data_IF_159933147974
#
_entry.id   IF_159933147974
#
_cell.length_a   1.000
_cell.length_b   1.000
_cell.length_c   1.000
_cell.angle_alpha   90.00
_cell.angle_beta   90.00
_cell.angle_gamma   90.00
#
_symmetry.space_group_name_H-M   'P 1'
#
loop_
_entity.id
_entity.type
_entity.pdbx_description
1 polymer ?
#
# COMPACT_ATOMS: atom_id res chain seq x y z
N UNK A 1 14.67 2.43 -20.64
CA UNK A 1 13.58 3.73 -20.03
C UNK A 1 12.30 3.87 -20.46
N UNK A 2 12.20 3.82 -21.66
CA UNK A 2 11.03 4.40 -22.48
C UNK A 2 9.79 2.90 -22.26
N UNK A 3 10.70 1.95 -22.42
CA UNK A 3 9.72 0.62 -21.90
C UNK A 3 8.98 0.43 -20.28
N UNK A 4 9.82 1.17 -19.68
CA UNK A 4 9.50 1.00 -18.05
C UNK A 4 8.34 1.95 -18.00
N UNK A 5 8.55 2.76 -18.65
CA UNK A 5 7.18 4.00 -18.40
C UNK A 5 5.86 3.34 -19.26
N UNK A 6 6.21 2.41 -20.28
CA UNK A 6 5.02 2.05 -21.11
C UNK A 6 4.13 1.39 -20.13
N UNK A 7 4.92 0.52 -19.17
CA UNK A 7 4.26 -0.36 -18.48
C UNK A 7 3.48 0.21 -17.28
N UNK A 8 4.13 1.37 -16.42
CA UNK A 8 2.96 1.58 -15.76
C UNK A 8 2.01 2.39 -16.14
N UNK A 9 1.73 2.51 -17.52
CA UNK A 9 0.60 3.15 -17.87
C UNK A 9 -0.92 2.53 -17.45
N UNK A 10 -0.70 1.53 -17.34
CA UNK A 10 -2.18 0.22 -17.21
C UNK A 10 -2.64 0.19 -15.77
N UNK A 11 -1.24 0.61 -14.55
CA UNK A 11 -1.47 0.23 -13.49
C UNK A 11 -2.01 0.89 -12.24
N UNK A 12 -2.21 2.05 -12.69
CA UNK A 12 -3.40 2.59 -11.62
C UNK A 12 -4.98 2.68 -11.60
N UNK A 13 -5.04 1.82 -11.51
CA UNK A 13 -6.84 1.36 -11.69
C UNK A 13 -7.46 1.94 -10.07
N UNK A 14 -8.05 2.89 -10.58
CA UNK A 14 -9.25 3.48 -9.41
C UNK A 14 -9.94 2.47 -8.72
N UNK A 15 -9.35 1.21 -7.86
CA UNK A 15 -10.02 0.07 -7.29
C UNK A 15 -9.99 0.96 -5.76
N UNK A 16 -11.11 1.37 -5.69
CA UNK A 16 -12.19 1.11 -4.58
C UNK A 16 -11.31 -0.41 -3.74
N UNK A 17 -11.16 -0.22 -2.37
CA UNK A 17 -11.46 -1.41 -1.61
C UNK A 17 -11.54 -1.16 0.04
N UNK A 18 -11.85 -1.84 0.58
CA UNK A 18 -12.52 -1.66 2.14
C UNK A 18 -11.44 -2.55 2.29
N UNK A 19 -10.72 -1.85 3.89
CA UNK A 19 -9.80 -2.43 4.88
C UNK A 19 -10.50 -3.58 6.18
N UNK A 20 -10.11 -4.34 6.32
CA UNK A 20 -10.66 -5.01 7.33
C UNK A 20 -9.43 -5.42 8.09
N UNK A 21 -9.03 -4.97 9.79
CA UNK A 21 -8.12 -4.84 10.29
C UNK A 21 -7.12 -3.62 9.95
N UNK A 22 -6.48 -3.17 10.44
CA UNK A 22 -5.13 -2.79 10.30
C UNK A 22 -3.71 -3.66 10.75
N UNK A 23 -2.75 -3.67 10.21
CA UNK A 23 -1.52 -4.80 10.42
C UNK A 23 -1.68 -5.22 11.83
N UNK A 24 -2.55 -6.35 11.67
CA UNK A 24 -2.59 -7.28 12.91
C UNK A 24 -1.76 -8.29 13.04
N UNK A 25 -1.55 -9.02 11.63
CA UNK A 25 -0.47 -9.68 11.78
C UNK A 25 1.27 -9.68 12.52
N UNK A 26 1.07 -8.19 12.66
CA UNK A 26 2.36 -7.58 13.16
C UNK A 26 2.55 -8.24 15.00
N UNK A 27 1.11 -8.52 15.65
CA UNK A 27 0.77 -8.66 16.63
C UNK A 27 0.23 -9.80 17.16
N UNK A 28 -0.52 -10.92 16.22
CA UNK A 28 -1.21 -11.76 15.87
C UNK A 28 -0.47 -12.88 16.85
N UNK A 29 0.32 -12.87 16.82
CA UNK A 29 1.31 -13.68 17.26
C UNK A 29 1.57 -13.78 19.18
N UNK A 30 0.97 -12.81 19.68
CA UNK A 30 1.15 -12.50 20.73
C UNK A 30 -0.39 -13.06 21.60
N UNK A 31 -1.36 -13.36 20.88
CA UNK A 31 -2.16 -13.94 20.83
C UNK A 31 -2.97 -15.38 21.09
N UNK A 32 -1.15 -15.90 20.30
CA UNK A 32 -1.67 -17.38 19.94
C UNK A 32 -2.68 -17.90 18.99
N UNK A 33 -3.63 -19.07 19.37
CA UNK A 33 -4.48 -19.29 18.62
C UNK A 33 -5.83 -18.59 18.71
N UNK A 34 -5.97 -17.41 19.56
CA UNK A 34 -6.85 -16.77 19.92
C UNK A 34 -7.02 -15.70 18.98
N UNK A 35 -5.66 -14.96 18.47
CA UNK A 35 -5.33 -14.31 17.14
C UNK A 35 -5.71 -14.86 15.67
N UNK A 36 -5.23 -16.23 15.77
CA UNK A 36 -5.67 -16.49 13.96
C UNK A 36 -6.96 -16.78 14.25
N UNK A 37 -8.07 -17.60 15.48
CA UNK A 37 -9.36 -17.18 14.91
C UNK A 37 -9.93 -16.07 14.98
N UNK A 38 -9.13 -14.99 15.85
CA UNK A 38 -9.98 -13.36 15.13
C UNK A 38 -10.05 -13.42 14.09
N UNK A 39 -8.80 -13.17 13.52
CA UNK A 39 -8.54 -12.89 11.84
C UNK A 39 -9.39 -13.77 11.30
N UNK A 40 -10.05 -14.88 11.08
CA UNK A 40 -10.33 -15.35 10.74
C UNK A 40 -11.98 -14.81 10.92
N UNK A 41 -12.20 -14.59 11.88
CA UNK A 41 -13.47 -14.07 12.22
C UNK A 41 -14.00 -12.82 11.59
N UNK A 42 -12.64 -11.89 11.89
CA UNK A 42 -12.60 -10.58 11.05
C UNK A 42 -13.29 -10.83 9.66
N UNK A 43 -12.18 -11.39 8.87
CA UNK A 43 -12.46 -12.07 7.78
C UNK A 43 -13.56 -12.39 7.16
N UNK A 44 -14.55 -13.32 7.76
CA UNK A 44 -15.30 -13.82 7.56
C UNK A 44 -16.50 -12.49 7.91
N UNK A 45 -16.59 -11.82 8.70
CA UNK A 45 -17.75 -10.87 9.25
C UNK A 45 -17.64 -9.80 8.00
N UNK A 46 -16.43 -9.40 7.60
CA UNK A 46 -16.07 -8.55 6.19
C UNK A 46 -17.01 -9.06 5.36
N UNK A 47 -16.59 -10.07 4.70
CA UNK A 47 -17.03 -11.04 3.56
C UNK A 47 -18.61 -11.16 3.24
N UNK A 48 -19.21 -10.90 4.74
CA UNK A 48 -20.70 -10.99 5.28
C UNK A 48 -21.50 -9.76 5.13
N UNK A 49 -20.73 -8.92 4.94
CA UNK A 49 -21.02 -7.38 4.19
C UNK A 49 -22.15 -7.84 2.70
N UNK A 50 -21.40 -8.56 2.02
CA UNK A 50 -21.72 -8.47 0.65
C UNK A 50 -21.16 -7.63 -0.05
N UNK A 51 -20.62 -6.45 -0.03
CA UNK A 51 -20.03 -5.44 -0.42
C UNK A 51 -19.63 -5.67 -1.97
N UNK A 52 -19.87 -4.73 -3.19
CA UNK A 52 -19.37 -5.01 -4.43
C UNK A 52 -17.94 -4.94 -4.33
N UNK A 53 -17.21 -4.51 -3.96
CA UNK A 53 -15.25 -4.16 -3.91
C UNK A 53 -14.87 -5.26 -2.98
N UNK A 54 -13.67 -5.50 -3.33
CA UNK A 54 -12.68 -6.21 -2.68
C UNK A 54 -12.32 -5.96 -1.24
N UNK A 55 -12.08 -6.58 -0.32
CA UNK A 55 -11.41 -6.87 1.11
C UNK A 55 -10.20 -6.24 0.93
N UNK A 56 -9.86 -6.11 2.01
CA UNK A 56 -7.60 -6.07 2.13
C UNK A 56 -7.13 -6.10 3.24
N UNK A 57 -6.73 -6.81 4.22
CA UNK A 57 -5.60 -6.72 4.99
C UNK A 57 -4.80 -6.25 4.64
N UNK A 58 -3.87 -5.32 5.62
CA UNK A 58 -2.46 -5.05 5.39
C UNK A 58 -1.58 -5.69 6.47
N UNK A 59 -0.04 -6.12 6.12
CA UNK A 59 0.70 -6.74 6.92
C UNK A 59 -0.44 -7.91 8.07
N UNK A 60 -0.65 -8.33 6.82
CA UNK A 60 -1.62 -9.92 7.22
C UNK A 60 -1.04 -11.30 6.31
N UNK A 61 0.11 -11.98 6.60
CA UNK A 61 0.61 -13.40 5.81
C UNK A 61 -0.82 -14.20 5.67
N UNK A 62 -1.30 -14.58 6.75
CA UNK A 62 -2.56 -15.73 6.53
C UNK A 62 -3.59 -14.85 6.20
N UNK A 63 -3.68 -13.93 5.52
CA UNK A 63 -5.17 -13.41 5.45
C UNK A 63 -5.80 -14.44 4.64
N UNK A 64 -7.81 -15.02 5.12
CA UNK A 64 -8.52 -15.72 4.61
C UNK A 64 -8.88 -15.65 3.27
N UNK A 65 -9.04 -16.37 1.61
CA UNK A 65 -9.59 -16.24 0.74
C UNK A 65 -11.41 -15.72 1.39
N UNK A 66 -11.64 -14.74 0.19
CA UNK A 66 -11.08 -14.04 -0.54
C UNK A 66 -10.55 -12.48 -0.48
N UNK A 67 -9.92 -11.95 1.24
CA UNK A 67 -9.10 -10.98 1.42
C UNK A 67 -7.39 -10.76 0.69
N UNK A 68 -7.44 -10.08 -0.08
CA UNK A 68 -6.11 -9.94 -0.42
C UNK A 68 -5.16 -9.44 0.62
N UNK A 69 -4.65 -10.03 1.16
CA UNK A 69 -2.80 -9.73 1.70
C UNK A 69 -2.18 -8.31 1.28
N UNK A 70 -2.17 -7.32 1.70
CA UNK A 70 -1.00 -5.84 1.41
C UNK A 70 0.28 -5.91 2.13
N UNK A 71 1.19 -5.02 1.59
CA UNK A 71 2.28 -4.05 2.08
C UNK A 71 1.83 -3.16 2.49
N UNK A 72 2.49 -2.74 4.04
CA UNK A 72 2.90 -1.73 4.03
C UNK A 72 4.50 -1.32 4.85
N UNK A 73 5.19 0.12 4.38
CA UNK A 73 6.39 0.56 4.46
C UNK A 73 7.01 1.60 3.37
N UNK A 74 8.45 1.59 3.76
CA UNK A 74 9.13 2.81 2.97
C UNK A 74 9.18 1.54 1.50
N UNK A 75 9.41 0.56 1.69
CA UNK A 75 9.53 -0.45 0.15
C UNK A 75 8.65 -2.06 0.41
N UNK A 76 7.98 -2.17 -0.72
CA UNK A 76 7.29 -3.07 -0.60
C UNK A 76 7.50 -3.97 -2.16
N UNK A 77 8.83 -3.73 -2.83
CA UNK A 77 9.28 -4.03 -3.89
C UNK A 77 9.18 -5.43 -3.84
N UNK A 78 9.80 -6.12 -2.66
CA UNK A 78 10.12 -7.22 -2.29
C UNK A 78 8.84 -8.64 -1.74
N UNK A 79 7.36 -7.35 -1.62
CA UNK A 79 6.66 -8.34 -1.43
C UNK A 79 5.94 -9.12 -2.81
N UNK A 80 5.47 -10.33 -1.91
CA UNK A 80 4.22 -10.77 -2.99
C UNK A 80 3.06 -11.47 -1.68
N UNK A 81 2.17 -11.55 -2.42
CA UNK A 81 0.59 -12.08 -2.29
C UNK A 81 0.62 -13.17 -1.93
N UNK A 82 -0.05 -13.42 -0.71
CA UNK A 82 -0.33 -15.09 -0.16
C UNK A 82 -0.88 -16.11 -0.95
N UNK A 83 -1.16 -15.55 -2.22
CA UNK A 83 -1.91 -16.30 -2.96
C UNK A 83 -1.32 -16.34 -4.44
N UNK A 84 -0.81 -17.09 -5.60
CA UNK A 84 -0.41 -16.53 -6.63
C UNK A 84 -1.58 -15.53 -7.74
N UNK A 85 -3.35 -16.02 -7.43
CA UNK A 85 -4.32 -15.31 -7.80
C UNK A 85 -4.59 -13.84 -7.21
N UNK A 86 -4.20 -13.48 -6.15
CA UNK A 86 -3.99 -11.99 -5.48
C UNK A 86 -3.14 -11.40 -6.05
N UNK A 87 -3.57 -9.93 -6.47
CA UNK A 87 -3.01 -8.81 -6.99
C UNK A 87 -1.93 -8.42 -5.65
N UNK A 88 -0.41 -7.75 -6.23
CA UNK A 88 0.96 -7.32 -5.61
C UNK A 88 0.04 -6.29 -5.60
N UNK A 89 -0.08 -5.46 -3.86
CA UNK A 89 -0.78 -4.24 -3.45
C UNK A 89 -0.31 -3.44 -2.34
N UNK A 90 0.09 -2.18 -2.51
CA UNK A 90 0.61 -1.81 -1.34
C UNK A 90 0.03 -0.41 -0.84
N UNK A 91 -0.79 -0.89 0.38
CA UNK A 91 -1.64 -0.15 0.96
C UNK A 91 -1.09 0.98 1.44
N UNK A 92 0.13 1.09 2.28
CA UNK A 92 0.80 2.82 2.90
C UNK A 92 2.27 2.53 2.17
N UNK A 93 2.21 3.41 1.81
CA UNK A 93 3.45 3.73 1.19
C UNK A 93 3.96 5.13 2.18
N UNK A 94 4.60 4.93 3.28
CA UNK A 94 5.33 6.02 4.21
C UNK A 94 5.88 6.75 3.58
N UNK A 95 5.08 8.14 3.06
CA UNK A 95 6.22 9.57 2.67
C UNK A 95 6.72 9.98 3.51
N UNK A 96 6.63 9.37 4.92
CA UNK A 96 7.70 10.20 5.80
C UNK A 96 7.28 9.50 7.48
N UNK A 97 7.70 10.31 8.78
CA UNK A 97 7.17 9.75 9.69
C UNK A 97 6.34 10.95 10.56
N UNK A 98 5.93 10.13 11.95
CA UNK A 98 5.08 11.22 12.62
C UNK A 98 6.04 11.97 13.24
N UNK A 99 5.90 12.94 13.85
CA UNK A 99 6.74 14.01 14.23
C UNK A 99 6.20 13.77 16.00
N UNK A 100 7.58 13.01 16.79
CA UNK A 100 7.18 13.33 18.44
C UNK A 100 7.41 14.17 18.83
N UNK A 101 7.21 14.36 20.42
CA UNK A 101 7.63 15.67 20.79
C UNK A 101 8.94 15.14 21.70
N UNK A 102 9.38 16.44 20.95
CA UNK A 102 11.08 16.87 21.56
C UNK A 102 11.90 15.91 20.56
N UNK A 103 11.49 15.05 19.34
CA UNK A 103 12.54 14.67 18.43
C UNK A 103 12.72 16.10 17.13
N UNK A 104 13.84 15.59 16.33
CA UNK A 104 13.84 16.18 15.06
C UNK A 104 12.65 15.72 14.00
N UNK A 105 12.56 16.54 13.06
CA UNK A 105 11.54 16.31 12.04
C UNK A 105 11.83 15.43 10.99
N UNK A 106 11.08 14.27 10.90
CA UNK A 106 11.82 13.24 10.09
C UNK A 106 11.47 13.45 8.44
N UNK A 107 12.09 13.31 7.67
CA UNK A 107 12.15 13.66 6.32
C UNK A 107 13.02 12.48 5.28
N UNK A 108 11.90 12.48 4.14
CA UNK A 108 11.99 11.45 3.48
C UNK A 108 12.29 11.92 1.79
N UNK A 109 12.97 11.98 1.43
CA UNK A 109 13.70 12.43 0.16
C UNK A 109 12.49 11.92 -0.91
N UNK A 110 12.47 12.99 -1.99
CA UNK A 110 11.21 13.04 -3.12
C UNK A 110 11.45 12.10 -3.77
N UNK A 111 12.71 11.84 -4.52
CA UNK A 111 13.60 11.05 -4.89
C UNK A 111 13.26 9.78 -4.43
N UNK A 112 13.61 9.11 -3.10
CA UNK A 112 13.31 8.33 -2.57
C UNK A 112 12.24 7.69 -2.76
N UNK A 113 11.22 8.26 -2.82
CA UNK A 113 9.79 7.75 -3.01
C UNK A 113 9.23 7.58 -4.19
N UNK A 114 9.81 8.62 -4.90
CA UNK A 114 9.40 8.07 -6.41
C UNK A 114 10.20 6.87 -6.50
N UNK A 115 11.79 6.47 -6.09
CA UNK A 115 12.41 5.58 -6.70
C UNK A 115 11.99 4.05 -6.17
N UNK A 116 10.98 4.48 -4.85
CA UNK A 116 10.77 2.99 -4.19
C UNK A 116 9.10 2.55 -5.14
N UNK A 117 8.28 3.89 -5.47
CA UNK A 117 7.10 3.33 -6.54
C UNK A 117 7.49 3.01 -7.52
N UNK A 118 8.33 3.31 -8.04
CA UNK A 118 8.86 2.99 -9.43
C UNK A 118 9.61 1.24 -9.63
N UNK A 119 10.26 0.84 -8.52
CA UNK A 119 10.98 0.13 -8.49
C UNK A 119 9.41 -1.10 -7.79
N UNK A 120 8.71 -0.47 -6.86
CA UNK A 120 7.24 -1.41 -6.78
C UNK A 120 6.72 -2.06 -7.97
N UNK A 121 6.48 -0.84 -9.02
CA UNK A 121 5.69 -1.18 -10.11
C UNK A 121 6.54 -2.32 -11.47
N UNK A 122 8.09 -1.67 -11.18
CA UNK A 122 8.78 -2.87 -11.94
C UNK A 122 8.66 -4.30 -11.59
N UNK A 123 8.88 -4.48 -10.43
CA UNK A 123 8.50 -5.98 -9.73
C UNK A 123 7.19 -6.08 -9.27
N UNK A 124 5.81 -5.99 -10.56
CA UNK A 124 4.70 -6.31 -10.58
C UNK A 124 3.69 -5.90 -9.65
N UNK A 125 4.09 -5.17 -9.16
CA UNK A 125 2.89 -4.56 -8.68
C UNK A 125 2.21 -4.12 -9.43
N UNK A 126 0.82 -3.99 -9.13
CA UNK A 126 -0.44 -3.08 -9.41
C UNK A 126 -1.29 -2.39 -8.77
N UNK A 127 -0.96 -2.02 -7.64
CA UNK A 127 -1.52 -1.07 -7.04
C UNK A 127 -0.87 -0.20 -5.39
N UNK A 128 -1.26 1.48 -5.66
CA UNK A 128 0.10 1.66 -4.52
C UNK A 128 -0.64 3.07 -4.28
N UNK A 129 -0.49 2.64 -3.02
CA UNK A 129 -1.22 4.27 -2.32
C UNK A 129 0.14 5.16 -0.86
N UNK A 130 0.13 6.46 -1.27
CA UNK A 130 0.53 7.18 -0.45
C UNK A 130 0.30 7.69 0.97
N UNK A 131 0.81 7.21 1.68
CA UNK A 131 0.34 7.74 3.15
C UNK A 131 0.41 9.06 3.41
N UNK A 132 -0.41 10.26 4.10
CA UNK A 132 -0.32 11.24 4.48
C UNK A 132 0.03 12.09 3.37
N UNK A 133 -0.37 12.24 2.19
CA UNK A 133 -0.27 12.77 1.08
C UNK A 133 -0.36 14.29 1.39
N UNK A 134 -1.41 14.76 2.13
CA UNK A 134 -2.37 15.77 2.47
C UNK A 134 -1.66 16.45 3.86
N UNK A 135 -0.45 15.88 4.39
CA UNK A 135 -0.26 16.44 6.09
C UNK A 135 0.81 16.81 5.47
N UNK A 136 1.93 16.21 4.45
CA UNK A 136 3.21 16.90 4.40
C UNK A 136 3.13 18.58 4.25
N UNK A 137 4.01 19.20 5.23
CA UNK A 137 3.88 20.61 5.27
C UNK A 137 4.42 21.62 4.11
N UNK A 138 4.45 20.87 3.16
CA UNK A 138 5.21 21.89 2.11
C UNK A 138 4.40 21.59 0.44
N UNK A 139 3.59 23.10 0.58
CA UNK A 139 3.20 23.36 -0.84
C UNK A 139 3.81 22.71 -1.91
N UNK A 140 4.73 22.53 -1.79
CA UNK A 140 5.88 22.35 -3.35
C UNK A 140 6.55 21.28 -2.78
N UNK A 141 6.30 20.15 -2.14
CA UNK A 141 6.59 18.60 -1.79
C UNK A 141 5.15 17.78 -2.39
N UNK A 142 3.97 18.70 -1.90
CA UNK A 142 2.73 17.96 -2.17
C UNK A 142 2.44 18.27 -3.72
N UNK A 143 2.92 19.44 -4.17
CA UNK A 143 2.90 19.50 -6.01
C UNK A 143 3.63 18.57 -6.15
N UNK A 144 5.00 18.71 -6.46
CA UNK A 144 6.16 17.22 -6.47
C UNK A 144 5.49 15.97 -6.90
N UNK A 145 5.17 15.55 -5.85
CA UNK A 145 4.17 14.46 -5.73
C UNK A 145 3.63 14.19 -6.56
N UNK A 146 2.45 15.32 -5.99
CA UNK A 146 1.07 15.15 -7.31
C UNK A 146 1.98 15.24 -8.61
N UNK A 147 2.46 15.61 -9.08
CA UNK A 147 3.39 16.28 -10.23
C UNK A 147 4.21 14.71 -10.92
N UNK A 148 4.86 14.11 -9.87
CA UNK A 148 5.05 13.33 -10.09
C UNK A 148 4.33 12.30 -10.67
N UNK A 149 3.06 11.97 -9.69
CA UNK A 149 2.04 11.39 -9.67
C UNK A 149 1.40 11.23 -11.36
N UNK A 150 0.65 12.80 -11.59
CA UNK A 150 0.26 13.34 -12.91
C UNK A 150 1.72 13.12 -14.16
N UNK A 151 2.98 13.55 -14.14
CA UNK A 151 3.84 13.22 -15.16
C UNK A 151 3.83 11.60 -15.00
N UNK A 152 3.87 10.81 -14.35
CA UNK A 152 3.62 9.45 -14.48
C UNK A 152 2.19 9.38 -15.39
N UNK A 153 1.44 10.22 -15.36
CA UNK A 153 -0.06 9.51 -15.72
C UNK A 153 0.59 10.63 -17.37
N UNK A 154 1.08 12.21 -17.49
CA UNK A 154 1.05 12.92 -18.67
C UNK A 154 2.14 13.14 -19.46
N UNK A 155 2.98 11.87 -19.31
CA UNK A 155 4.27 12.25 -19.97
C UNK A 155 4.05 12.18 -21.64
N UNK A 156 4.29 13.12 -22.55
CA UNK A 156 3.93 13.04 -24.05
C UNK A 156 3.88 11.73 -24.79
N UNK A 157 3.56 11.20 -25.53
CA UNK A 157 3.43 10.31 -26.43
C UNK A 157 5.02 10.00 -27.23
#
# INVERSE_FOLDING_TARGET
>A
MSTFLHNVKEIIARTFNIKVENEYGNVEWAYGVGGELYVKWAAETAVSLNTSVPWVMCQQEDAPDPIINTCNGFYCDQFTSNSPSKPKMWTENYSGWFLAFGNAIPYRPVEDLAFSVARFFETGGTFQTIICILVVPTLNEQLGVLWLQLAMIMMPQ
#
